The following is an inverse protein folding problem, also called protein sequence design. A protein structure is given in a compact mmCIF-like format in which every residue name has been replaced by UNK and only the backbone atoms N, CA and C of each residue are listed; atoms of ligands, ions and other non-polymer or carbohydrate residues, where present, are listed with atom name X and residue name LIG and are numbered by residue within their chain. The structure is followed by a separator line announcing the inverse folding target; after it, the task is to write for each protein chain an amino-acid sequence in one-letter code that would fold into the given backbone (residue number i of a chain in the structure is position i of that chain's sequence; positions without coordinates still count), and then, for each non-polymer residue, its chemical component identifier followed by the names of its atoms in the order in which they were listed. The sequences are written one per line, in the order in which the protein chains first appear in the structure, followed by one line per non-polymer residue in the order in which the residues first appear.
data_IF_001259225064
#
_entry.id   IF_001259225064
#
_cell.length_a   1.000
_cell.length_b   1.000
_cell.length_c   1.000
_cell.angle_alpha   90.00
_cell.angle_beta   90.00
_cell.angle_gamma   90.00
#
_symmetry.space_group_name_H-M   'P 1'
#
loop_
_entity.id
_entity.type
_entity.pdbx_description
1 polymer ?
#
# COMPACT_ATOMS: atom_id res chain seq x y z
N UNK A 1 2.87 -7.40 17.53
CA UNK A 1 2.00 -6.12 17.98
C UNK A 1 0.70 -6.92 18.37
N UNK A 2 -0.22 -6.70 19.49
CA UNK A 2 -1.36 -7.10 19.60
C UNK A 2 -2.68 -6.67 19.10
N UNK A 3 -3.52 -7.77 19.05
CA UNK A 3 -4.99 -6.97 17.90
C UNK A 3 -6.02 -7.09 19.90
N UNK A 4 -6.29 -5.95 19.25
CA UNK A 4 -7.08 -5.74 20.31
C UNK A 4 -8.73 -5.22 19.52
N UNK A 5 -9.90 -6.02 20.26
CA UNK A 5 -11.53 -5.61 20.25
C UNK A 5 -11.24 -3.92 20.45
N UNK A 6 -12.11 -3.77 18.86
CA UNK A 6 -12.79 -2.34 18.50
C UNK A 6 -13.83 -2.26 19.37
N UNK A 7 -13.72 -1.12 20.57
CA UNK A 7 -15.01 -1.01 21.67
C UNK A 7 -16.35 0.04 20.53
N UNK A 8 -15.91 0.81 19.65
CA UNK A 8 -16.95 1.25 18.64
C UNK A 8 -17.89 -0.22 17.84
N UNK A 9 -16.97 -1.13 17.90
CA UNK A 9 -17.19 -1.79 16.20
C UNK A 9 -16.94 -3.65 16.92
N UNK A 10 -18.68 -3.56 17.60
CA UNK A 10 -18.43 -5.14 17.90
C UNK A 10 -17.91 -6.31 17.12
N UNK A 11 -17.12 -7.07 17.06
CA UNK A 11 -16.60 -8.05 16.31
C UNK A 11 -15.22 -7.58 15.64
N UNK A 12 -14.98 -6.08 15.66
CA UNK A 12 -13.88 -5.65 14.89
C UNK A 12 -12.49 -5.66 15.59
N UNK A 13 -11.28 -6.04 15.41
CA UNK A 13 -10.33 -5.36 15.86
C UNK A 13 -9.38 -4.50 15.05
N UNK A 14 -8.57 -3.98 16.14
CA UNK A 14 -7.10 -3.17 15.77
C UNK A 14 -5.83 -3.80 16.13
N UNK A 15 -5.04 -3.73 15.13
CA UNK A 15 -3.76 -4.29 15.15
C UNK A 15 -2.97 -3.00 15.73
N UNK A 16 -2.31 -3.00 16.66
CA UNK A 16 -1.84 -2.16 17.77
C UNK A 16 -0.04 -2.30 17.59
N UNK A 17 0.60 -1.29 17.62
CA UNK A 17 1.37 -1.00 17.58
C UNK A 17 2.72 0.18 18.61
N UNK A 18 2.85 -0.11 19.91
CA UNK A 18 2.53 1.08 20.79
C UNK A 18 1.12 1.41 21.14
N UNK A 19 1.00 3.04 20.76
CA UNK A 19 -0.01 4.04 20.86
C UNK A 19 -0.50 3.88 19.19
N UNK A 20 0.07 3.14 18.18
CA UNK A 20 -0.42 3.52 16.97
C UNK A 20 -1.26 1.88 16.55
N UNK A 21 -2.56 2.38 15.75
CA UNK A 21 -3.40 1.22 15.07
C UNK A 21 -2.56 1.13 13.88
N UNK A 22 -2.16 0.11 13.31
CA UNK A 22 -1.59 -0.26 12.05
C UNK A 22 -2.57 -0.73 10.83
N UNK A 23 -3.49 -1.39 11.51
CA UNK A 23 -4.96 -1.84 10.71
C UNK A 23 -6.23 -1.90 11.69
N UNK A 24 -7.05 -1.96 10.80
CA UNK A 24 -8.48 -1.85 11.64
C UNK A 24 -9.01 -3.42 10.83
N UNK A 25 -9.52 -4.46 11.37
CA UNK A 25 -10.90 -5.22 10.28
C UNK A 25 -11.93 -5.46 11.41
N UNK A 26 -13.11 -5.57 10.34
CA UNK A 26 -14.12 -6.93 10.84
C UNK A 26 -14.23 -7.61 10.12
N UNK A 27 -14.22 -8.71 10.37
CA UNK A 27 -14.42 -10.11 9.49
C UNK A 27 -15.96 -10.13 8.89
N UNK A 28 -16.79 -9.52 9.44
CA UNK A 28 -18.20 -9.54 8.63
C UNK A 28 -18.15 -8.53 7.88
N UNK A 29 -17.56 -7.71 8.03
CA UNK A 29 -17.89 -6.32 6.99
C UNK A 29 -16.45 -6.13 6.46
N UNK A 30 -15.94 -6.96 5.39
CA UNK A 30 -14.75 -6.81 4.68
C UNK A 30 -14.93 -5.37 3.60
N UNK A 31 -16.16 -5.33 3.48
CA UNK A 31 -16.52 -3.77 2.34
C UNK A 31 -16.02 -2.22 3.43
N UNK A 32 -16.06 -2.85 4.76
CA UNK A 32 -15.94 -1.31 5.65
C UNK A 32 -14.44 -1.10 6.22
N UNK A 33 -13.87 -0.06 5.49
CA UNK A 33 -12.66 0.45 5.37
C UNK A 33 -12.13 1.68 6.24
N UNK A 34 -11.88 1.45 7.62
CA UNK A 34 -11.97 3.01 8.59
C UNK A 34 -10.77 3.91 8.50
N UNK A 35 -9.64 3.05 7.73
CA UNK A 35 -8.55 3.98 7.98
C UNK A 35 -8.63 4.49 5.85
N UNK A 36 -8.27 5.73 6.13
CA UNK A 36 -8.35 6.65 4.83
C UNK A 36 -8.00 6.19 3.78
N UNK A 37 -6.43 6.15 3.89
CA UNK A 37 -5.59 5.24 3.30
C UNK A 37 -5.88 4.19 2.68
N UNK A 38 -6.52 3.38 3.07
CA UNK A 38 -6.96 1.67 2.56
C UNK A 38 -8.25 2.01 1.97
N UNK A 39 -9.11 3.04 2.24
CA UNK A 39 -10.59 3.59 1.34
C UNK A 39 -9.58 3.97 -0.43
N UNK A 40 -8.40 4.66 -0.04
CA UNK A 40 -7.71 5.60 -1.24
C UNK A 40 -7.35 4.58 -2.40
N UNK A 41 -6.16 3.07 -1.47
CA UNK A 41 -5.84 2.24 -1.90
C UNK A 41 -6.89 1.27 -2.51
N UNK A 42 -7.87 1.05 -2.29
CA UNK A 42 -9.49 0.73 -2.79
C UNK A 42 -9.42 1.25 -4.13
N UNK A 43 -9.94 2.38 -4.01
CA UNK A 43 -10.16 3.04 -5.57
C UNK A 43 -9.07 2.93 -6.38
N UNK A 44 -8.01 3.06 -5.53
CA UNK A 44 -6.73 2.87 -6.52
C UNK A 44 -7.05 1.24 -7.58
N UNK A 45 -7.45 0.23 -6.61
CA UNK A 45 -7.69 -0.97 -7.04
C UNK A 45 -8.60 -1.14 -8.30
N UNK A 46 -9.78 -0.07 -8.44
CA UNK A 46 -10.38 -0.16 -9.39
C UNK A 46 -10.24 0.49 -10.37
N UNK A 47 -9.81 1.98 -10.41
CA UNK A 47 -9.59 2.60 -11.19
C UNK A 47 -8.07 1.98 -12.23
N UNK A 48 -7.04 1.42 -11.31
CA UNK A 48 -6.15 1.00 -11.95
C UNK A 48 -5.99 -0.17 -12.66
N UNK A 49 -7.43 -1.25 -12.19
CA UNK A 49 -7.59 -2.29 -12.75
C UNK A 49 -8.67 -2.47 -13.84
N UNK A 50 -9.23 -1.14 -14.36
CA UNK A 50 -10.61 -0.79 -14.81
C UNK A 50 -11.03 -1.57 -15.95
N UNK A 51 -9.46 -1.74 -16.64
CA UNK A 51 -9.63 -2.31 -18.43
C UNK A 51 -9.35 -4.29 -18.36
N UNK A 52 -9.26 -5.09 -16.38
CA UNK A 52 -9.48 -6.11 -15.99
C UNK A 52 -11.19 -6.49 -15.72
N UNK A 53 -11.24 -7.50 -16.91
CA UNK A 53 -12.97 -8.02 -17.03
C UNK A 53 -12.95 -8.71 -15.47
N UNK A 54 -14.12 -8.51 -15.21
CA UNK A 54 -14.64 -8.84 -13.95
C UNK A 54 -14.31 -10.68 -13.30
N UNK A 55 -14.40 -11.15 -14.44
CA UNK A 55 -14.19 -12.58 -14.45
C UNK A 55 -12.96 -13.06 -14.50
N UNK A 56 -11.43 -12.45 -14.84
CA UNK A 56 -10.90 -12.33 -15.57
C UNK A 56 -9.61 -12.81 -13.84
N UNK A 57 -8.83 -14.37 -13.67
CA UNK A 57 -8.31 -14.08 -12.89
C UNK A 57 -6.57 -13.53 -12.43
N UNK A 58 -6.95 -12.92 -11.38
CA UNK A 58 -5.44 -11.78 -11.06
C UNK A 58 -4.90 -12.25 -9.88
N UNK A 59 -3.66 -12.15 -9.67
CA UNK A 59 -2.87 -12.48 -8.81
C UNK A 59 -2.13 -11.33 -8.32
N UNK A 60 -2.48 -10.91 -7.11
CA UNK A 60 -2.00 -9.51 -5.91
C UNK A 60 -0.60 -10.19 -5.23
N UNK A 61 0.33 -9.22 -4.96
CA UNK A 61 1.38 -9.63 -4.26
C UNK A 61 1.21 -8.47 -3.03
N UNK A 62 1.16 -8.71 -1.64
CA UNK A 62 0.92 -7.76 -0.33
C UNK A 62 2.20 -8.21 0.05
N UNK A 63 3.34 -7.15 0.13
CA UNK A 63 4.26 -6.60 1.34
C UNK A 63 4.16 -5.67 2.38
N UNK A 64 4.17 -6.69 3.62
CA UNK A 64 3.32 -6.00 4.49
C UNK A 64 1.91 -6.73 4.70
N UNK A 65 1.41 -7.40 5.63
CA UNK A 65 0.07 -8.18 6.06
C UNK A 65 -0.88 -7.72 7.02
N UNK A 66 0.00 -7.33 8.51
CA UNK A 66 -1.20 -6.57 9.33
C UNK A 66 -2.24 -7.26 9.90
N UNK A 67 -3.09 -6.53 10.05
CA UNK A 67 -4.56 -7.24 9.99
C UNK A 67 -5.49 -7.54 9.20
N UNK A 68 -4.48 -8.07 7.31
CA UNK A 68 -5.11 -8.24 6.63
C UNK A 68 -6.34 -7.41 5.59
N UNK A 69 -6.51 -5.99 6.73
CA UNK A 69 -7.56 -4.97 6.01
C UNK A 69 -7.42 -5.92 4.30
N UNK A 70 -6.44 -4.71 3.62
CA UNK A 70 -6.63 -4.83 1.93
C UNK A 70 -6.74 -5.97 1.42
N UNK A 71 -6.06 -7.53 1.82
CA UNK A 71 -6.53 -8.56 1.29
C UNK A 71 -7.92 -9.04 1.15
N UNK A 72 -8.36 -8.86 2.40
CA UNK A 72 -9.89 -9.45 2.52
C UNK A 72 -10.35 -8.21 2.01
N UNK A 73 -10.94 -6.87 1.71
CA UNK A 73 -11.54 -6.29 0.87
C UNK A 73 -10.98 -6.59 -0.54
N UNK A 74 -9.99 -7.43 -0.86
CA UNK A 74 -9.65 -7.18 -2.62
C UNK A 74 -10.37 -8.79 -2.45
N UNK A 75 -10.22 -9.79 -1.89
CA UNK A 75 -11.03 -10.99 -1.88
C UNK A 75 -12.78 -11.06 -2.08
N UNK A 76 -13.07 -9.70 -0.68
CA UNK A 76 -14.47 -10.00 -1.14
C UNK A 76 -14.75 -8.80 -2.19
N UNK A 77 -14.16 -8.13 -2.82
CA UNK A 77 -14.71 -7.29 -3.29
C UNK A 77 -14.51 -8.06 -4.94
N UNK A 78 -13.39 -9.32 -5.69
CA UNK A 78 -13.12 -9.80 -6.11
C UNK A 78 -13.13 -11.39 -5.91
N UNK A 79 -13.90 -11.94 -5.90
CA UNK A 79 -13.43 -13.56 -5.54
C UNK A 79 -13.22 -14.10 -6.05
N UNK A 80 -11.99 -15.28 -5.73
CA UNK A 80 -11.07 -15.81 -6.53
C UNK A 80 -9.95 -15.32 -7.20
N UNK A 81 -9.14 -13.94 -6.73
CA UNK A 81 -8.44 -13.37 -6.70
C UNK A 81 -7.10 -14.03 -5.86
N UNK A 82 -6.10 -14.69 -6.62
CA UNK A 82 -5.12 -15.37 -5.63
C UNK A 82 -4.01 -14.52 -5.46
N UNK A 83 -4.04 -14.28 -3.78
CA UNK A 83 -3.24 -13.48 -2.51
C UNK A 83 -2.12 -13.92 -2.06
N UNK A 84 -0.98 -13.58 -2.34
CA UNK A 84 0.46 -13.67 -1.54
C UNK A 84 0.36 -12.79 -0.40
N UNK A 85 0.63 -12.96 0.76
CA UNK A 85 0.88 -12.12 1.67
C UNK A 85 2.33 -12.42 1.96
N UNK A 86 3.19 -11.47 2.12
CA UNK A 86 4.78 -11.15 2.76
C UNK A 86 4.85 -10.53 4.31
N UNK A 87 4.88 -11.33 4.82
CA UNK A 87 4.56 -11.00 6.25
C UNK A 87 5.68 -11.62 7.24
N UNK A 88 6.91 -10.74 7.82
CA UNK A 88 7.77 -11.41 8.79
C UNK A 88 7.70 -12.17 10.20
N UNK A 89 6.09 -11.19 10.30
CA UNK A 89 5.93 -11.51 11.94
C UNK A 89 4.72 -12.66 11.91
N UNK A 90 5.92 -13.45 12.09
CA UNK A 90 5.11 -15.36 12.15
C UNK A 90 3.78 -15.00 13.88
N UNK A 91 4.74 -14.46 14.44
CA UNK A 91 4.45 -14.24 15.37
C UNK A 91 2.69 -13.49 15.63
N UNK A 92 2.36 -12.55 14.53
CA UNK A 92 1.30 -11.54 14.10
C UNK A 92 0.63 -12.52 13.49
N UNK A 93 0.92 -13.26 12.23
CA UNK A 93 0.18 -13.75 11.06
C UNK A 93 -0.45 -15.04 12.58
N UNK A 94 -0.07 -15.48 13.26
CA UNK A 94 -0.61 -16.53 13.99
C UNK A 94 -1.89 -16.07 15.04
N UNK A 95 -1.98 -15.16 15.58
CA UNK A 95 -2.93 -14.31 16.36
C UNK A 95 -3.71 -13.84 15.53
N UNK A 96 -3.25 -13.17 14.38
CA UNK A 96 -4.33 -12.75 13.15
C UNK A 96 -5.28 -14.04 12.63
N UNK A 97 -4.31 -15.34 12.44
CA UNK A 97 -5.03 -16.48 12.07
C UNK A 97 -6.04 -16.64 13.07
N UNK A 98 -5.73 -17.09 14.64
CA UNK A 98 -6.62 -17.47 15.49
C UNK A 98 -8.24 -16.51 15.84
N UNK A 99 -7.32 -15.38 15.96
CA UNK A 99 -8.66 -14.16 15.76
C UNK A 99 -9.47 -13.74 14.61
N UNK A 100 -9.05 -14.08 13.62
CA UNK A 100 -9.59 -13.07 12.49
C UNK A 100 -9.10 -14.80 11.62
N UNK A 101 -10.23 -15.65 11.76
CA UNK A 101 -9.84 -16.08 10.60
C UNK A 101 -10.38 -16.05 9.32
N UNK A 102 -9.42 -16.47 8.30
CA UNK A 102 -9.92 -16.26 7.20
C UNK A 102 -11.25 -16.96 6.10
N UNK A 103 -11.87 -16.66 5.73
CA UNK A 103 -12.78 -17.24 5.06
C UNK A 103 -12.47 -18.61 4.46
N UNK A 104 -13.01 -19.83 3.92
CA UNK A 104 -12.04 -20.75 3.37
C UNK A 104 -12.47 -20.48 1.63
N UNK A 105 -11.09 -20.61 1.11
CA UNK A 105 -11.24 -20.25 -0.63
C UNK A 105 -11.41 -18.98 -0.81
N UNK A 106 -10.71 -18.28 0.75
CA UNK A 106 -10.35 -16.37 0.27
C UNK A 106 -9.45 -16.17 -0.53
N UNK A 107 -8.41 -17.28 -1.20
CA UNK A 107 -7.75 -16.92 -2.09
C UNK A 107 -5.97 -16.44 -0.97
N UNK A 108 -6.34 -16.13 -0.10
CA UNK A 108 -5.51 -15.40 0.90
C UNK A 108 -4.12 -16.56 1.44
N UNK A 109 -3.23 -16.33 0.91
CA UNK A 109 -1.93 -17.19 1.49
C UNK A 109 -0.90 -15.69 2.05
N UNK A 110 -0.61 -16.61 3.45
CA UNK A 110 0.55 -15.67 3.87
C UNK A 110 1.67 -16.48 4.20
N UNK A 111 2.62 -15.46 3.71
CA UNK A 111 4.14 -16.30 3.61
C UNK A 111 5.05 -15.61 4.70
N UNK A 112 5.85 -16.24 5.79
CA UNK A 112 6.13 -15.57 7.31
C UNK A 112 7.72 -15.79 6.02
N UNK A 113 7.75 -14.32 5.32
CA UNK A 113 9.04 -14.07 4.68
C UNK A 113 8.75 -12.26 4.15
N UNK A 114 10.06 -11.61 4.49
CA UNK A 114 10.20 -10.32 4.50
C UNK A 114 9.67 -10.02 2.70
N UNK A 115 9.48 -8.98 2.31
CA UNK A 115 8.95 -8.29 1.30
C UNK A 115 10.01 -8.60 -0.10
N UNK A 116 11.28 -8.16 0.12
CA UNK A 116 12.37 -8.54 -0.91
C UNK A 116 12.81 -10.24 -1.10
N UNK A 117 12.96 -10.87 0.12
CA UNK A 117 12.67 -12.22 -0.14
C UNK A 117 11.49 -12.92 -0.50
N UNK A 118 10.64 -12.20 -0.51
CA UNK A 118 9.55 -12.86 -0.96
C UNK A 118 9.26 -12.67 -2.52
N UNK A 119 9.64 -11.35 -2.77
CA UNK A 119 9.43 -10.89 -4.16
C UNK A 119 10.85 -11.90 -4.60
N UNK A 120 12.28 -11.83 -4.84
CA UNK A 120 12.91 -12.24 -5.20
C UNK A 120 12.48 -14.28 -5.97
N UNK A 121 11.68 -14.53 -4.62
CA UNK A 121 11.30 -16.19 -4.77
C UNK A 121 10.34 -16.27 -6.10
N UNK A 122 9.46 -15.21 -6.43
CA UNK A 122 8.56 -15.27 -7.24
C UNK A 122 9.11 -15.34 -8.63
N UNK A 123 8.63 -16.22 -9.77
CA UNK A 123 8.82 -15.81 -11.18
C UNK A 123 8.66 -14.30 -11.33
N UNK A 124 9.04 -14.09 -12.72
CA UNK A 124 8.47 -13.08 -13.69
C UNK A 124 7.33 -13.03 -14.11
N UNK A 125 6.68 -11.54 -14.18
CA UNK A 125 4.95 -11.63 -14.95
C UNK A 125 4.14 -12.50 -13.90
N UNK A 126 4.71 -12.36 -12.80
CA UNK A 126 3.71 -13.42 -11.85
C UNK A 126 2.39 -12.75 -11.26
N UNK A 127 3.05 -11.34 -10.94
CA UNK A 127 1.68 -10.42 -10.63
C UNK A 127 1.20 -9.33 -11.42
N UNK A 128 -0.48 -9.06 -11.51
CA UNK A 128 -1.15 -8.10 -12.27
C UNK A 128 -1.26 -7.00 -11.06
N UNK A 129 -0.72 -7.03 -9.42
CA UNK A 129 -0.91 -5.97 -8.67
C UNK A 129 0.05 -5.99 -7.28
N UNK A 130 1.45 -5.21 -6.96
CA UNK A 130 1.89 -5.30 -5.94
C UNK A 130 0.98 -4.07 -4.67
N UNK A 131 1.04 -4.48 -3.60
CA UNK A 131 0.83 -3.76 -2.61
C UNK A 131 2.04 -3.62 -1.88
N UNK A 132 2.48 -2.53 -1.77
CA UNK A 132 3.23 -2.07 -0.82
C UNK A 132 3.07 -1.32 0.51
N UNK A 133 2.74 -2.16 1.46
CA UNK A 133 1.96 -1.42 2.83
C UNK A 133 2.83 -2.12 4.17
N UNK A 134 4.39 -1.74 3.97
CA UNK A 134 4.93 -2.33 4.91
C UNK A 134 5.54 -1.47 5.82
N UNK A 135 5.31 -1.57 7.16
CA UNK A 135 6.12 -0.63 8.11
C UNK A 135 6.83 -1.44 9.18
N UNK A 136 8.14 -0.60 9.50
CA UNK A 136 8.92 -1.59 10.86
C UNK A 136 8.28 -0.49 11.86
N UNK A 137 7.39 -0.06 12.72
CA UNK A 137 7.17 0.77 13.96
C UNK A 137 6.48 1.74 12.95
N UNK A 138 7.10 3.24 12.48
CA UNK A 138 6.38 4.17 11.79
C UNK A 138 6.84 4.71 10.55
N UNK A 139 7.96 3.76 10.27
CA UNK A 139 8.66 3.91 8.99
C UNK A 139 8.68 2.93 8.35
N UNK A 140 9.07 3.49 6.58
CA UNK A 140 9.03 2.29 5.74
C UNK A 140 10.60 1.91 5.41
N UNK A 141 10.73 0.81 5.54
CA UNK A 141 12.02 0.13 5.27
C UNK A 141 12.86 0.62 4.00
N UNK A 142 14.08 1.17 4.24
CA UNK A 142 14.70 1.79 2.84
C UNK A 142 14.79 0.60 1.63
N UNK A 143 14.96 -0.28 2.34
CA UNK A 143 15.52 -1.43 1.33
C UNK A 143 14.14 -1.89 0.67
N UNK A 144 13.23 -1.82 1.04
CA UNK A 144 11.68 -1.72 -0.01
C UNK A 144 11.61 -0.73 -1.04
N UNK A 145 12.04 0.39 -1.03
CA UNK A 145 12.39 1.82 -1.63
C UNK A 145 13.62 2.05 -2.54
N UNK A 146 14.58 1.21 -2.30
CA UNK A 146 15.62 1.39 -3.23
C UNK A 146 15.53 0.71 -5.02
N UNK A 147 16.58 1.27 -5.54
CA UNK A 147 16.47 1.18 -7.54
C UNK A 147 16.06 -0.28 -7.63
N UNK A 148 17.09 -0.90 -6.83
CA UNK A 148 17.36 -2.89 -6.81
C UNK A 148 16.29 -3.13 -7.16
N UNK A 149 15.51 -2.96 -5.46
CA UNK A 149 14.23 -3.78 -5.35
C UNK A 149 13.05 -3.39 -6.18
N UNK A 150 13.08 -2.12 -6.81
CA UNK A 150 12.05 -1.80 -7.96
C UNK A 150 12.11 -2.33 -9.27
N UNK A 151 13.70 -2.58 -9.53
CA UNK A 151 13.77 -3.49 -10.60
C UNK A 151 13.47 -4.98 -10.21
N UNK A 152 13.51 -5.23 -8.96
CA UNK A 152 12.96 -6.80 -8.97
C UNK A 152 11.03 -6.88 -9.12
N UNK A 153 10.36 -5.48 -8.30
CA UNK A 153 8.36 -5.04 -8.68
C UNK A 153 8.49 -5.07 -9.91
N UNK A 154 9.54 -4.45 -10.93
CA UNK A 154 9.17 -4.14 -12.40
C UNK A 154 9.40 -5.61 -13.50
N UNK A 155 9.79 -7.02 -12.92
CA UNK A 155 10.30 -8.22 -12.94
C UNK A 155 9.15 -9.07 -12.97
N UNK A 156 8.69 -8.83 -11.23
CA UNK A 156 7.29 -9.42 -10.96
C UNK A 156 5.94 -8.98 -11.66
N UNK A 157 6.33 -7.71 -12.19
CA UNK A 157 4.53 -7.48 -12.80
C UNK A 157 4.51 -7.50 -14.29
N UNK A 158 3.33 -8.30 -14.65
CA UNK A 158 2.88 -9.24 -15.82
C UNK A 158 2.72 -7.41 -16.73
N UNK A 159 3.34 -7.46 -17.51
CA UNK A 159 3.29 -6.31 -18.27
C UNK A 159 3.73 -4.83 -17.46
N UNK A 160 4.25 -4.85 -16.43
CA UNK A 160 4.14 -3.97 -15.46
C UNK A 160 3.10 -2.96 -15.03
N UNK A 161 2.11 -4.20 -14.92
CA UNK A 161 0.79 -3.92 -14.31
C UNK A 161 1.04 -2.90 -13.52
N UNK A 162 0.23 -2.86 -12.41
CA UNK A 162 0.94 -1.75 -11.00
C UNK A 162 0.97 -1.90 -9.74
N UNK A 163 1.71 -0.97 -9.40
CA UNK A 163 2.30 -0.80 -7.70
C UNK A 163 1.82 0.21 -7.23
N UNK A 164 1.25 -0.38 -6.28
CA UNK A 164 0.40 0.54 -5.04
C UNK A 164 1.62 0.74 -3.94
N UNK A 165 1.84 1.89 -3.74
CA UNK A 165 2.85 1.77 -2.25
C UNK A 165 2.25 2.84 -1.29
N UNK A 166 2.21 2.60 -0.13
CA UNK A 166 1.83 3.66 0.93
C UNK A 166 3.02 3.79 1.78
N UNK A 167 3.05 4.70 1.89
CA UNK A 167 4.45 5.51 2.63
C UNK A 167 4.43 6.90 3.49
N UNK A 168 5.17 7.19 4.35
CA UNK A 168 4.81 8.14 5.04
C UNK A 168 6.09 9.29 4.76
N UNK A 169 5.55 10.92 4.83
CA UNK A 169 6.49 11.78 5.08
C UNK A 169 5.51 12.91 5.67
N UNK A 170 6.59 13.72 5.06
CA UNK A 170 5.84 15.51 5.21
C UNK A 170 6.74 16.13 4.31
N UNK A 171 6.12 17.71 4.33
CA UNK A 171 7.04 18.63 3.77
C UNK A 171 8.40 18.64 4.03
N UNK A 172 9.28 18.89 3.04
CA UNK A 172 9.29 19.06 1.68
C UNK A 172 9.34 17.81 1.00
N UNK A 173 8.57 16.31 1.31
CA UNK A 173 8.52 15.45 0.72
C UNK A 173 10.37 15.10 -0.13
N UNK A 174 11.17 15.32 0.45
CA UNK A 174 12.88 14.86 -0.18
C UNK A 174 13.01 13.47 0.19
N UNK A 175 12.48 12.39 1.02
CA UNK A 175 12.29 11.21 0.74
C UNK A 175 11.45 10.13 -0.34
N UNK A 176 10.11 10.93 -0.04
CA UNK A 176 9.00 10.51 -1.24
C UNK A 176 9.08 10.85 -2.96
N UNK A 177 10.18 11.97 -2.85
CA UNK A 177 10.79 12.45 -4.23
C UNK A 177 11.51 11.73 -4.85
N UNK A 178 12.27 11.08 -3.91
CA UNK A 178 13.80 10.12 -4.30
C UNK A 178 12.35 8.46 -4.82
N UNK A 179 11.70 7.77 -3.89
CA UNK A 179 11.08 7.26 -4.30
C UNK A 179 10.71 7.23 -5.49
N UNK A 180 9.93 8.48 -5.60
CA UNK A 180 9.15 8.62 -6.77
C UNK A 180 9.82 8.74 -8.23
N UNK A 181 10.98 9.20 -7.95
CA UNK A 181 12.01 9.12 -9.22
C UNK A 181 12.26 7.42 -9.23
N UNK A 182 12.47 6.53 -8.34
CA UNK A 182 12.86 5.49 -8.81
C UNK A 182 11.50 4.50 -9.48
N UNK A 183 10.24 5.33 -9.41
CA UNK A 183 9.29 4.15 -9.65
C UNK A 183 9.52 5.01 -10.95
N UNK A 184 9.18 6.16 -11.26
CA UNK A 184 9.53 7.03 -12.77
C UNK A 184 10.10 6.44 -13.33
N UNK A 185 11.11 6.17 -13.15
CA UNK A 185 11.93 5.51 -14.01
C UNK A 185 11.60 3.85 -15.06
N UNK A 186 10.67 3.32 -14.11
CA UNK A 186 10.04 1.78 -13.95
C UNK A 186 8.97 1.85 -14.76
N UNK A 187 7.94 2.63 -14.84
CA UNK A 187 6.68 2.67 -14.97
C UNK A 187 6.36 3.73 -15.83
N UNK A 188 5.64 3.54 -16.60
CA UNK A 188 5.32 4.59 -17.76
C UNK A 188 4.45 5.92 -17.07
N UNK A 189 3.79 5.33 -16.09
CA UNK A 189 2.40 6.05 -15.67
C UNK A 189 2.57 6.18 -14.09
N UNK A 190 2.56 7.23 -13.43
CA UNK A 190 2.69 7.45 -11.80
C UNK A 190 1.89 8.95 -11.52
N UNK A 191 1.04 8.29 -10.53
CA UNK A 191 0.35 9.11 -9.27
C UNK A 191 0.84 9.14 -8.12
N UNK A 192 1.03 10.40 -7.71
CA UNK A 192 1.02 10.28 -5.68
C UNK A 192 -0.31 11.12 -5.35
N UNK A 193 -0.83 11.02 -4.57
CA UNK A 193 -2.41 11.37 -3.73
C UNK A 193 -1.71 11.35 -1.91
N UNK A 194 -2.06 12.33 -2.03
CA UNK A 194 -2.73 12.56 -0.43
C UNK A 194 -3.31 13.22 0.09
N UNK A 195 -3.54 14.07 1.61
CA UNK A 195 -4.78 14.87 1.81
C UNK A 195 -4.19 16.05 1.68
N UNK A 196 -4.80 17.59 1.27
CA UNK A 196 -4.58 18.52 1.16
C UNK A 196 -3.91 19.24 2.42
N UNK A 197 -4.19 18.88 3.65
CA UNK A 197 -3.23 19.36 4.83
C UNK A 197 -1.76 18.70 4.63
N UNK A 198 -1.44 17.39 4.06
CA UNK A 198 -0.72 17.04 3.88
C UNK A 198 0.39 17.37 3.07
N UNK A 199 -0.13 18.03 1.59
CA UNK A 199 0.00 18.33 0.42
C UNK A 199 0.52 20.19 0.81
N UNK A 200 -0.10 21.00 1.87
CA UNK A 200 0.59 22.03 2.22
C UNK A 200 1.37 21.82 3.74
N UNK A 201 2.25 20.95 3.46
CA UNK A 201 2.76 21.02 5.25
C UNK A 201 2.82 21.20 6.41
N UNK A 202 1.30 20.76 6.61
CA UNK A 202 0.48 21.14 7.80
C UNK A 202 0.65 20.01 8.83
N UNK A 203 1.13 18.73 8.25
CA UNK A 203 0.85 17.95 8.85
C UNK A 203 1.56 16.44 8.29
N UNK A 204 2.07 15.50 8.83
CA UNK A 204 2.53 14.06 8.72
C UNK A 204 1.74 13.39 8.55
N UNK A 205 1.75 12.74 7.30
CA UNK A 205 1.00 11.55 6.67
C UNK A 205 1.23 10.78 5.99
N UNK A 206 0.26 9.93 5.43
CA UNK A 206 0.33 9.02 4.34
C UNK A 206 0.31 9.81 2.94
N UNK A 207 1.49 9.26 2.03
CA UNK A 207 1.12 9.37 0.62
C UNK A 207 1.02 7.97 0.57
N UNK A 208 0.04 8.11 -0.66
CA UNK A 208 0.09 6.61 -1.80
C UNK A 208 0.86 7.06 -3.23
N UNK A 209 1.65 6.14 -3.65
CA UNK A 209 2.06 6.51 -4.60
C UNK A 209 1.88 5.00 -5.31
N UNK A 210 0.75 5.30 -6.74
CA UNK A 210 0.77 4.31 -7.97
C UNK A 210 1.26 4.14 -9.37
N UNK A 211 2.25 3.39 -9.44
CA UNK A 211 3.23 3.31 -10.60
C UNK A 211 2.63 2.36 -11.72
N UNK A 212 1.76 2.77 -13.12
CA UNK A 212 1.98 1.15 -13.47
C UNK A 212 2.56 1.38 -15.17
N UNK A 213 2.26 0.11 -16.07
CA UNK A 213 2.63 0.15 -17.07
C UNK A 213 1.08 0.24 -18.00
N UNK A 214 0.07 0.06 -17.38
CA UNK A 214 -1.00 0.80 -18.30
C UNK A 214 -2.12 2.03 -17.66
N UNK A 215 -2.83 2.03 -18.45
CA UNK A 215 -3.24 3.85 -17.91
C UNK A 215 -4.14 3.61 -17.21
N UNK A 216 -4.18 4.49 -16.02
CA UNK A 216 -5.24 4.44 -14.88
C UNK A 216 -6.05 5.36 -15.09
N UNK A 217 -7.33 5.01 -14.76
CA UNK A 217 -8.44 5.85 -15.22
C UNK A 217 -8.30 7.45 -14.12
N UNK A 218 -7.86 8.01 -14.00
CA UNK A 218 -8.02 9.31 -12.97
C UNK A 218 -8.98 10.46 -12.88
N UNK A 219 -9.44 10.12 -14.13
CA UNK A 219 -10.53 11.26 -13.70
C UNK A 219 -11.49 10.42 -13.34
N UNK A 220 -11.84 9.03 -13.54
CA UNK A 220 -12.89 8.68 -12.13
C UNK A 220 -12.46 8.44 -10.98
N UNK A 221 -11.03 8.14 -10.57
CA UNK A 221 -10.19 8.16 -9.50
C UNK A 221 -10.47 9.66 -8.68
N UNK A 222 -10.33 10.61 -9.17
CA UNK A 222 -10.39 11.82 -8.15
C UNK A 222 -11.77 12.01 -8.20
N UNK A 223 -12.58 11.87 -8.96
CA UNK A 223 -13.94 11.97 -9.07
C UNK A 223 -14.83 10.95 -7.47
N UNK A 224 -14.05 9.87 -7.56
CA UNK A 224 -14.62 8.79 -6.70
C UNK A 224 -13.61 9.45 -5.22
N UNK A 225 -12.76 9.68 -5.64
CA UNK A 225 -12.10 10.24 -4.20
C UNK A 225 -12.89 11.26 -3.05
N UNK A 226 -12.81 12.37 -4.51
CA UNK A 226 -13.67 13.27 -4.13
C UNK A 226 -14.98 13.33 -3.10
N UNK A 227 -15.55 11.98 -2.88
CA UNK A 227 -17.14 11.69 -2.33
C UNK A 227 -16.33 11.18 -0.85
N UNK A 228 -14.99 10.89 -0.70
CA UNK A 228 -14.75 10.19 0.70
C UNK A 228 -14.68 11.04 1.60
N UNK A 229 -14.92 11.10 3.00
CA UNK A 229 -14.95 11.86 4.41
C UNK A 229 -13.02 12.65 4.14
N UNK A 230 -12.23 11.59 3.62
CA UNK A 230 -10.86 12.21 3.20
C UNK A 230 -10.23 11.91 2.56
N UNK A 231 -10.85 12.99 0.92
CA UNK A 231 -10.46 12.92 -0.28
C UNK A 231 -9.25 13.31 -0.45
N UNK A 232 -8.28 12.74 -1.11
CA UNK A 232 -6.94 12.38 -1.66
C UNK A 232 -6.74 13.95 -2.98
N UNK A 233 -5.95 14.36 -2.99
CA UNK A 233 -5.79 15.39 -4.22
C UNK A 233 -4.01 14.22 -5.08
N UNK A 234 -4.74 14.62 -6.13
CA UNK A 234 -3.58 13.48 -6.76
C UNK A 234 -3.10 14.61 -7.82
N UNK A 235 -1.55 14.14 -8.10
CA UNK A 235 -0.81 14.66 -9.07
C UNK A 235 0.04 13.70 -10.41
N UNK A 236 0.02 14.15 -11.28
CA UNK A 236 0.18 13.33 -12.24
C UNK A 236 1.38 13.92 -13.34
N UNK A 237 1.40 13.06 -14.07
CA UNK A 237 2.54 14.05 -15.64
C UNK A 237 3.36 15.31 -15.35
N UNK A 238 3.22 16.00 -16.15
CA UNK A 238 3.74 17.54 -15.76
C UNK A 238 4.38 18.16 -14.60
N UNK A 239 2.56 17.92 -13.83
CA UNK A 239 2.83 18.08 -12.19
C UNK A 239 3.66 17.10 -11.47
N UNK A 240 3.55 16.31 -11.80
CA UNK A 240 4.57 15.43 -10.76
C UNK A 240 6.09 15.24 -11.05
N UNK A 241 6.25 15.68 -12.15
CA UNK A 241 7.23 15.65 -13.05
C UNK A 241 8.27 17.01 -12.16
N UNK A 242 7.68 18.15 -12.31
CA UNK A 242 7.83 19.36 -11.58
C UNK A 242 8.00 18.69 -10.19
N UNK A 243 7.11 18.42 -9.61
CA UNK A 243 7.41 18.39 -7.77
C UNK A 243 8.53 17.06 -7.47
N UNK A 244 8.45 16.35 -8.21
CA UNK A 244 10.13 15.05 -8.21
C UNK A 244 11.04 16.31 -8.46
N UNK A 245 11.20 17.04 -9.65
CA UNK A 245 12.37 17.72 -9.59
C UNK A 245 13.63 17.15 -10.18
N UNK A 246 14.57 17.25 -9.60
CA UNK A 246 15.86 16.53 -9.59
C UNK A 246 16.47 15.59 -8.62
N UNK A 247 15.20 14.87 -7.95
CA UNK A 247 15.58 14.13 -7.16
C UNK A 247 16.04 12.73 -7.11
N UNK A 248 17.22 11.81 -7.20
CA UNK A 248 17.32 10.73 -7.51
C UNK A 248 17.22 9.96 -6.90
N UNK A 249 16.52 8.67 -7.39
CA UNK A 249 16.37 7.39 -6.49
C UNK A 249 17.24 6.86 -5.67
N UNK A 250 16.67 6.20 -4.73
CA UNK A 250 17.49 5.30 -3.82
C UNK A 250 18.17 4.28 -4.42
N UNK A 251 19.06 4.08 -3.84
CA UNK A 251 19.76 2.32 -4.51
C UNK A 251 20.44 1.66 -2.56
N UNK A 252 20.58 0.43 -3.04
CA UNK A 252 21.16 -0.34 -1.80
C UNK A 252 21.85 0.26 -1.56
N UNK A 253 22.98 1.20 -1.85
CA UNK A 253 24.14 1.80 -1.40
C UNK A 253 23.93 2.94 -0.21
N UNK A 254 22.60 3.53 -0.65
CA UNK A 254 22.44 5.16 0.17
C UNK A 254 20.58 5.10 0.22
N UNK A 255 19.85 3.70 0.52
CA UNK A 255 18.58 3.85 0.92
C UNK A 255 18.65 4.08 1.93
N UNK A 256 17.98 4.73 2.76
CA UNK A 256 16.56 4.84 4.05
C UNK A 256 16.14 5.14 4.12
N UNK A 257 15.40 4.36 5.38
CA UNK A 257 13.67 4.52 5.87
C UNK A 257 13.19 5.65 5.68
N UNK A 258 12.33 5.76 5.58
CA UNK A 258 11.25 6.64 5.71
C UNK A 258 11.29 7.71 7.04
N UNK A 259 11.19 8.86 6.70
CA UNK A 259 11.16 10.01 8.21
C UNK A 259 10.31 9.69 9.08
N UNK A 260 10.56 9.38 10.59
CA UNK A 260 9.62 9.76 11.14
C UNK A 260 8.87 10.97 11.67
N UNK A 261 7.65 10.60 12.02
CA UNK A 261 6.72 11.66 12.39
C UNK A 261 7.71 12.96 13.24
N UNK A 262 7.89 14.09 13.25
CA UNK A 262 8.04 15.40 13.71
C UNK A 262 7.53 15.39 15.02
N UNK A 263 7.98 15.18 16.08
CA UNK A 263 6.99 15.61 17.52
C UNK A 263 6.42 14.59 17.93
N UNK A 264 5.67 14.18 19.40
CA UNK A 264 5.74 13.28 20.25
C UNK A 264 4.05 13.29 20.17
N UNK A 265 3.20 13.29 19.03
CA UNK A 265 1.93 13.26 18.75
C UNK A 265 2.15 12.30 17.97
N UNK A 266 1.62 11.07 17.95
CA UNK A 266 0.94 10.01 17.29
C UNK A 266 -0.54 10.18 16.24
N UNK A 267 -0.09 10.04 15.56
CA UNK A 267 -1.00 10.88 14.59
C UNK A 267 -2.31 10.20 14.06
N UNK A 268 -2.60 8.83 14.83
CA UNK A 268 -3.56 7.75 14.88
C UNK A 268 -4.50 8.34 16.03
N UNK A 269 -5.07 8.90 16.34
CA UNK A 269 -6.48 9.54 17.13
C UNK A 269 -8.12 9.37 16.27
#
# INVERSE_FOLDING_TARGET
MPLVPDPQHPGAFRVVFGETSQSWVDPARPDLLLFEYVVQVSLLFEHGLADVGQGERIRVIHIGGAGLSIPRWIAWRRPGTAQIVCEPDAGLTEEVRRKLPLPPRSGIKVRDVDGRSGVAAMPPDYADLVVLDAFDGAWVPGELVAAEFLDELARLGRGRRMVICNVTDSSPFGWTRRFAAGLAERWRHLLVGTEPAVWKGRRFGNLLLAASGTRVDVTGLRRDSAKQPCPYRWIEGRELRSWIGGAEPFTDADMQDSPPPSGSKLWFS
#
